data_IF_641045452393
#
_entry.id   IF_641045452393
#
_cell.length_a   1.000
_cell.length_b   1.000
_cell.length_c   1.000
_cell.angle_alpha   90.00
_cell.angle_beta   90.00
_cell.angle_gamma   90.00
#
_symmetry.space_group_name_H-M   'P 1'
#
loop_
_entity.id
_entity.type
_entity.pdbx_description
1 polymer ?
#
# COMPACT_ATOMS: atom_id res chain seq x y z
N UNK A 1 -7.90 -15.56 -12.35
CA UNK A 1 -7.48 -14.16 -12.13
C UNK A 1 -6.02 -14.53 -11.54
N UNK A 2 -4.52 -14.46 -11.75
CA UNK A 2 -3.47 -13.66 -11.32
C UNK A 2 -3.58 -12.76 -10.09
N UNK A 3 -3.03 -12.93 -8.84
CA UNK A 3 -3.57 -11.80 -8.33
C UNK A 3 -1.78 -11.51 -8.31
N UNK A 4 -1.19 -10.36 -9.19
CA UNK A 4 -0.01 -9.72 -9.18
C UNK A 4 0.31 -9.71 -7.77
N UNK A 5 1.07 -10.49 -6.92
CA UNK A 5 2.23 -10.05 -5.74
C UNK A 5 3.33 -8.95 -6.00
N UNK A 6 2.52 -7.68 -5.05
CA UNK A 6 3.69 -6.66 -5.05
C UNK A 6 5.06 -7.18 -4.17
N UNK A 7 5.76 -7.22 -5.00
CA UNK A 7 7.26 -7.91 -4.02
C UNK A 7 7.81 -6.57 -3.76
N UNK A 8 8.21 -6.33 -2.12
CA UNK A 8 9.23 -5.34 -1.81
C UNK A 8 10.40 -5.83 -1.04
N UNK A 9 11.29 -4.88 -1.20
CA UNK A 9 12.07 -4.92 -0.74
C UNK A 9 12.45 -5.09 0.79
N UNK A 10 13.27 -5.16 1.23
CA UNK A 10 13.48 -5.17 3.11
C UNK A 10 13.67 -3.77 3.28
N UNK A 11 14.38 -2.43 2.71
CA UNK A 11 14.48 -0.94 3.20
C UNK A 11 12.45 -0.97 2.56
N UNK A 12 11.89 -0.99 1.72
CA UNK A 12 10.87 -0.51 1.11
C UNK A 12 9.94 -1.13 2.65
N UNK A 13 9.61 -2.52 2.92
CA UNK A 13 8.77 -2.64 3.37
C UNK A 13 9.15 -2.45 5.21
N UNK A 14 10.40 -1.68 5.77
CA UNK A 14 10.79 -1.27 6.91
C UNK A 14 10.24 0.18 6.59
N UNK A 15 10.23 0.81 5.42
CA UNK A 15 9.74 2.16 5.71
C UNK A 15 8.09 2.08 5.13
N UNK A 16 7.52 1.40 5.03
CA UNK A 16 5.92 1.46 5.07
C UNK A 16 5.75 0.92 6.03
N UNK A 17 6.21 0.14 6.74
CA UNK A 17 6.02 -0.28 8.26
C UNK A 17 5.83 0.85 8.95
N UNK A 18 6.98 1.66 8.95
CA UNK A 18 7.48 3.02 9.92
C UNK A 18 6.22 4.11 9.45
N UNK A 19 6.10 4.27 8.61
CA UNK A 19 4.97 5.10 7.88
C UNK A 19 3.68 5.06 7.97
N UNK A 20 3.75 3.54 8.21
CA UNK A 20 2.09 3.08 8.85
C UNK A 20 1.84 3.71 10.33
N UNK A 21 2.93 3.10 11.03
CA UNK A 21 3.10 3.13 12.20
C UNK A 21 3.12 4.68 13.05
N UNK A 22 3.74 5.88 12.23
CA UNK A 22 4.28 6.51 12.84
C UNK A 22 4.05 8.17 11.94
N UNK A 23 3.28 7.73 10.59
CA UNK A 23 3.47 8.73 9.50
C UNK A 23 1.89 9.62 10.25
N UNK A 24 2.05 11.37 9.66
CA UNK A 24 1.47 12.06 10.55
C UNK A 24 -0.05 12.26 10.22
N UNK A 25 -0.54 11.60 8.81
CA UNK A 25 -1.58 11.77 8.31
C UNK A 25 -2.29 10.20 8.45
N UNK A 26 -3.56 10.46 8.86
CA UNK A 26 -4.37 9.17 8.66
C UNK A 26 -4.71 8.78 7.09
N UNK A 27 -4.65 9.36 6.28
CA UNK A 27 -4.57 9.14 5.16
C UNK A 27 -3.45 8.49 4.60
N UNK A 28 -2.27 8.97 4.94
CA UNK A 28 -1.13 8.35 4.75
C UNK A 28 -0.67 7.21 5.26
N UNK A 29 -1.18 7.06 6.46
CA UNK A 29 -0.95 5.53 7.59
C UNK A 29 -1.59 4.95 6.71
N UNK A 30 -2.95 4.86 6.26
CA UNK A 30 -3.89 3.91 5.22
C UNK A 30 -2.86 3.58 3.74
N UNK A 31 -2.38 4.57 2.95
CA UNK A 31 -1.41 4.37 1.77
C UNK A 31 -0.83 3.20 2.23
N UNK A 32 0.23 3.73 3.29
CA UNK A 32 1.30 3.06 3.47
C UNK A 32 0.64 0.88 4.35
N UNK A 33 -0.40 1.37 5.01
CA UNK A 33 -1.18 0.13 5.31
C UNK A 33 -1.69 -1.03 3.68
N UNK A 34 -2.34 -0.07 2.97
CA UNK A 34 -2.53 -0.50 1.40
C UNK A 34 -1.28 -1.36 0.92
N UNK A 35 -0.32 -0.75 0.58
CA UNK A 35 0.45 -1.29 -0.25
C UNK A 35 1.62 -2.81 0.93
N UNK A 36 1.17 -2.63 2.15
CA UNK A 36 2.07 -3.60 2.72
C UNK A 36 1.14 -4.96 2.70
N UNK A 37 -0.33 -4.82 3.09
CA UNK A 37 -1.49 -5.61 2.46
C UNK A 37 -1.54 -5.92 1.40
N UNK A 38 -1.39 -5.42 0.27
CA UNK A 38 -1.17 -5.78 -1.30
C UNK A 38 0.29 -6.74 -1.75
N UNK A 39 1.14 -6.16 -0.84
CA UNK A 39 2.58 -7.52 -0.67
C UNK A 39 2.57 -8.13 -0.23
N UNK A 40 1.43 -8.82 0.73
CA UNK A 40 0.81 -10.03 1.88
C UNK A 40 0.45 -10.93 0.71
N UNK A 41 -0.36 -10.27 -0.35
CA UNK A 41 -0.70 -11.07 -1.84
C UNK A 41 -2.68 -10.74 -1.66
N UNK A 42 -2.94 -9.66 -0.94
CA UNK A 42 -4.86 -9.11 -0.81
C UNK A 42 -4.88 -8.93 -2.66
N UNK A 43 -6.33 -9.12 -2.85
CA UNK A 43 -6.42 -8.49 -4.04
C UNK A 43 -7.27 -7.13 -3.47
N UNK A 44 -7.19 -6.31 -4.18
CA UNK A 44 -7.21 -4.91 -4.17
C UNK A 44 -8.98 -4.55 -3.38
N UNK A 45 -10.01 -5.61 -3.70
CA UNK A 45 -11.20 -5.38 -2.83
C UNK A 45 -11.26 -5.99 -1.57
N UNK A 46 -10.13 -6.90 -1.17
CA UNK A 46 -9.50 -7.33 0.42
C UNK A 46 -9.08 -6.24 1.14
N UNK A 47 -8.22 -5.19 0.28
CA UNK A 47 -7.22 -4.04 0.61
C UNK A 47 -8.00 -3.34 1.15
N UNK A 48 -9.51 -3.08 0.15
CA UNK A 48 -10.24 -1.84 0.21
C UNK A 48 -10.98 -1.53 1.27
N UNK A 49 -11.78 -2.89 1.53
CA UNK A 49 -12.24 -3.70 2.80
C UNK A 49 -11.59 -3.19 4.37
N UNK A 50 -10.35 -3.42 4.35
CA UNK A 50 -9.67 -3.01 5.42
C UNK A 50 -9.01 -1.25 5.13
N UNK A 51 -9.00 -0.76 4.17
CA UNK A 51 -8.24 0.83 4.65
C UNK A 51 -9.55 1.60 4.37
N UNK A 52 -10.79 1.12 3.94
CA UNK A 52 -11.86 1.94 3.67
C UNK A 52 -11.63 2.66 2.54
N UNK A 53 -11.01 2.07 1.66
CA UNK A 53 -10.88 2.80 0.25
C UNK A 53 -11.52 2.23 -1.05
N UNK A 54 -11.95 2.45 -1.89
CA UNK A 54 -12.07 1.53 -3.32
C UNK A 54 -11.16 0.42 -3.66
N UNK A 55 -11.62 -0.73 -3.94
CA UNK A 55 -10.40 -1.11 -5.05
C UNK A 55 -9.78 -0.47 -5.97
N UNK A 56 -10.46 0.25 -6.95
CA UNK A 56 -9.87 1.43 -7.72
C UNK A 56 -8.67 2.47 -7.13
N UNK A 57 -8.89 2.70 -6.35
CA UNK A 57 -8.38 3.84 -5.31
C UNK A 57 -6.73 3.16 -4.77
N UNK A 58 -6.74 1.68 -4.29
CA UNK A 58 -5.79 0.80 -3.90
C UNK A 58 -5.19 0.57 -5.14
N UNK A 59 -5.59 -0.15 -6.33
CA UNK A 59 -4.92 0.00 -7.52
C UNK A 59 -4.05 1.12 -8.13
N UNK A 60 -4.68 2.23 -7.64
CA UNK A 60 -4.07 3.71 -7.93
C UNK A 60 -2.53 4.12 -7.09
N UNK A 61 -2.97 3.88 -5.89
CA UNK A 61 -1.70 3.81 -4.91
C UNK A 61 -0.56 2.77 -5.09
N UNK A 62 -0.51 1.13 -5.55
CA UNK A 62 0.13 0.58 -6.22
C UNK A 62 0.84 1.18 -7.39
N UNK A 63 0.16 1.25 -8.34
CA UNK A 63 0.95 2.15 -9.17
C UNK A 63 2.22 3.38 -9.18
N UNK A 64 1.27 3.66 -8.43
CA UNK A 64 1.79 5.43 -7.63
C UNK A 64 3.47 5.37 -7.20
N UNK A 65 3.01 3.65 -5.96
CA UNK A 65 4.30 2.98 -5.58
C UNK A 65 5.69 2.52 -6.18
N UNK A 66 4.94 1.71 -7.14
CA UNK A 66 5.75 0.66 -8.34
C UNK A 66 6.27 1.99 -8.95
N UNK A 67 6.09 3.24 -9.03
CA UNK A 67 6.84 4.20 -10.04
C UNK A 67 7.19 5.66 -9.11
N UNK A 68 7.16 5.35 -7.76
CA UNK A 68 7.99 6.78 -6.92
C UNK A 68 8.39 6.00 -5.60
N UNK A 69 8.25 4.84 -4.95
CA UNK A 69 8.21 4.19 -4.15
C UNK A 69 6.94 4.97 -2.80
N UNK A 70 8.06 5.06 -1.67
CA UNK A 70 6.72 5.91 -0.74
C UNK A 70 6.83 7.06 -0.72
N UNK A 71 7.66 7.60 -1.79
CA UNK A 71 7.64 9.42 -1.73
C UNK A 71 6.21 9.43 -2.56
N UNK A 72 5.13 8.72 -4.07
CA UNK A 72 3.81 8.12 -4.32
C UNK A 72 2.91 8.55 -2.86
N UNK A 73 3.16 7.65 -2.13
CA UNK A 73 2.29 7.78 -1.01
C UNK A 73 1.72 9.28 -0.32
N UNK A 74 1.97 10.21 -0.56
CA UNK A 74 2.24 11.37 0.27
C UNK A 74 1.24 12.35 -0.68
#
# INVERSE_FOLDING_TARGET
>A
MKIKKLTLSDSERRELTTGFRTGESHCFRMRCRAILLKAEGLSAPQVGAQTEMTAQTVGSWVKRFENQGIQGLY
#
